data_IF_735024451720
#
_entry.id   IF_735024451720
#
_cell.length_a   1.000
_cell.length_b   1.000
_cell.length_c   1.000
_cell.angle_alpha   90.00
_cell.angle_beta   90.00
_cell.angle_gamma   90.00
#
_symmetry.space_group_name_H-M   'P 1'
#
loop_
_entity.id
_entity.type
_entity.pdbx_description
1 polymer ?
#
# COMPACT_ATOMS: atom_id res chain seq x y z
N UNK A 1 -10.09 -5.33 14.97
CA UNK A 1 -10.27 -4.94 12.81
C UNK A 1 -11.24 -4.50 12.49
N UNK A 2 -12.68 -4.68 13.73
CA UNK A 2 -14.01 -4.14 12.98
C UNK A 2 -14.76 -2.55 12.62
N UNK A 3 -13.36 -1.66 13.27
CA UNK A 3 -13.79 -0.67 13.03
C UNK A 3 -12.30 0.43 12.18
N UNK A 4 -11.61 -0.15 12.23
CA UNK A 4 -10.17 0.05 11.57
C UNK A 4 -9.39 -0.09 9.92
N UNK A 5 -10.30 -0.87 9.20
CA UNK A 5 -10.62 -1.55 7.68
C UNK A 5 -11.58 -1.15 7.55
N UNK A 6 -12.37 -0.22 6.55
CA UNK A 6 -13.68 -0.48 5.45
C UNK A 6 -13.57 -1.18 4.41
N UNK A 7 -13.89 -2.21 4.25
CA UNK A 7 -13.90 -3.21 2.96
C UNK A 7 -15.26 -2.69 2.25
N UNK A 8 -14.77 -3.03 1.01
CA UNK A 8 -15.66 -2.61 0.00
C UNK A 8 -16.01 -4.14 -0.92
N UNK A 9 -15.28 -5.11 -0.30
CA UNK A 9 -15.98 -6.37 -0.83
C UNK A 9 -14.74 -7.85 -0.16
N UNK A 10 -15.15 -8.82 -0.91
CA UNK A 10 -14.33 -10.04 -0.06
C UNK A 10 -13.31 -10.91 -1.61
N UNK A 11 -12.58 -10.40 -1.74
CA UNK A 11 -11.79 -10.92 -3.39
C UNK A 11 -11.89 -12.67 -2.32
N UNK A 12 -11.72 -13.65 -3.29
CA UNK A 12 -11.52 -14.88 -3.45
C UNK A 12 -10.04 -15.02 -4.32
N UNK A 13 -9.14 -16.22 -3.15
CA UNK A 13 -7.78 -16.08 -3.48
C UNK A 13 -7.95 -17.67 -3.10
N UNK A 14 -6.10 -18.01 -4.18
CA UNK A 14 -6.04 -19.87 -4.10
C UNK A 14 -4.94 -19.82 -3.43
N UNK A 15 -3.55 -18.89 -3.37
CA UNK A 15 -2.44 -18.90 -2.97
C UNK A 15 -1.77 -17.28 -3.08
N UNK A 16 -2.49 -16.78 -2.59
CA UNK A 16 -2.26 -14.95 -2.90
C UNK A 16 -0.91 -14.56 -2.20
N UNK A 17 0.20 -13.74 -2.65
CA UNK A 17 1.20 -12.86 -2.14
C UNK A 17 0.83 -11.54 -2.11
N UNK A 18 1.29 -10.64 -1.20
CA UNK A 18 1.35 -9.42 -0.64
C UNK A 18 2.40 -8.51 -1.08
N UNK A 19 2.67 -7.70 -2.50
CA UNK A 19 3.28 -6.17 -2.47
C UNK A 19 3.06 -5.14 -1.70
N UNK A 20 3.65 -4.89 -0.90
CA UNK A 20 3.39 -3.58 -0.03
C UNK A 20 4.51 -2.41 -0.76
N UNK A 21 4.35 -1.22 -0.58
CA UNK A 21 5.12 -0.33 -1.09
C UNK A 21 4.46 1.26 -0.38
N UNK A 22 5.37 2.13 -0.33
CA UNK A 22 4.70 3.38 0.42
C UNK A 22 5.11 4.63 -0.73
N UNK A 23 3.85 5.33 -0.82
CA UNK A 23 4.05 6.65 -1.27
C UNK A 23 5.21 7.53 -1.45
N UNK A 24 5.97 7.54 -0.01
CA UNK A 24 7.08 8.34 -0.02
C UNK A 24 8.50 7.51 -0.27
N UNK A 25 8.94 7.42 -1.73
CA UNK A 25 10.57 6.92 -1.39
C UNK A 25 11.23 7.60 -2.18
N UNK A 26 12.78 7.26 -2.16
CA UNK A 26 13.94 7.41 -3.23
C UNK A 26 12.95 7.70 -4.68
N UNK A 27 12.93 8.50 -5.37
CA UNK A 27 13.24 8.74 -6.75
C UNK A 27 11.48 8.36 -6.81
N UNK A 28 10.42 7.87 -6.14
CA UNK A 28 9.11 7.50 -6.49
C UNK A 28 9.21 6.23 -7.06
N UNK A 29 9.70 5.55 -6.76
CA UNK A 29 10.07 3.99 -7.32
C UNK A 29 9.10 2.78 -6.77
N UNK A 30 8.98 2.94 -5.73
CA UNK A 30 7.41 2.15 -5.00
C UNK A 30 6.11 2.83 -5.61
N UNK A 31 5.77 3.67 -5.40
CA UNK A 31 4.34 4.78 -6.01
C UNK A 31 4.60 4.37 -7.69
N UNK A 32 5.43 4.23 -8.72
CA UNK A 32 5.17 3.60 -10.01
C UNK A 32 5.43 2.53 -9.73
N UNK A 33 5.69 1.62 -9.45
CA UNK A 33 5.89 0.14 -9.61
C UNK A 33 4.49 -0.43 -9.33
N UNK A 34 3.69 0.39 -8.36
CA UNK A 34 2.38 -0.05 -7.75
C UNK A 34 1.23 0.21 -8.76
N UNK A 35 1.68 1.44 -9.18
CA UNK A 35 0.81 2.27 -10.60
C UNK A 35 0.78 1.36 -11.53
N UNK A 36 1.84 1.37 -12.37
CA UNK A 36 2.05 0.04 -13.40
C UNK A 36 1.58 -1.33 -13.00
N UNK A 37 1.66 -1.89 -11.90
CA UNK A 37 1.43 -3.15 -11.53
C UNK A 37 -0.59 -3.22 -11.89
N UNK A 38 -1.02 -2.40 -11.01
CA UNK A 38 -2.46 -2.02 -10.34
C UNK A 38 -2.41 -1.58 -12.24
N UNK A 39 -2.30 -0.83 -12.90
CA UNK A 39 -3.11 -1.21 -14.17
C UNK A 39 -2.96 -1.95 -15.28
N UNK A 40 -1.53 -2.34 -14.90
CA UNK A 40 -1.27 -4.28 -15.50
C UNK A 40 -2.17 -5.03 -15.48
N UNK A 41 -2.36 -5.23 -14.31
CA UNK A 41 -3.74 -6.42 -13.81
C UNK A 41 -4.82 -5.81 -13.38
N UNK A 42 -4.97 -4.48 -13.86
CA UNK A 42 -6.76 -4.32 -13.99
C UNK A 42 -6.86 -4.67 -12.15
N UNK A 43 -6.17 -4.23 -11.11
CA UNK A 43 -6.63 -4.38 -10.10
C UNK A 43 -7.54 -3.35 -9.53
N UNK A 44 -8.19 -4.19 -8.19
CA UNK A 44 -9.75 -3.49 -7.69
C UNK A 44 -9.59 -2.87 -6.66
N UNK A 45 -9.77 -1.73 -5.62
CA UNK A 45 -9.40 -1.46 -4.32
C UNK A 45 -10.66 -2.45 -3.52
N UNK A 46 -10.12 -2.83 -2.81
CA UNK A 46 -11.16 -3.73 -1.60
C UNK A 46 -10.59 -3.49 0.01
N UNK A 47 -9.92 -2.86 -0.34
CA UNK A 47 -9.73 -2.49 1.34
C UNK A 47 -9.16 -1.15 2.03
N UNK A 48 -8.89 -0.59 2.80
CA UNK A 48 -8.61 1.25 3.39
C UNK A 48 -8.64 0.92 4.56
N UNK A 49 -7.55 1.18 4.79
CA UNK A 49 -7.42 1.34 6.69
C UNK A 49 -7.77 3.07 6.88
N UNK A 50 -8.53 3.06 7.75
CA UNK A 50 -8.81 4.20 8.41
C UNK A 50 -7.48 4.97 9.10
N UNK A 51 -7.41 6.45 8.31
CA UNK A 51 -5.99 7.52 8.56
C UNK A 51 -6.21 7.48 9.83
N UNK A 52 -7.16 7.80 10.87
CA UNK A 52 -7.88 8.47 12.24
C UNK A 52 -6.81 7.37 12.88
N UNK A 53 -5.93 8.07 14.05
CA UNK A 53 -5.06 8.02 14.60
C UNK A 53 -3.52 7.57 14.82
N UNK A 54 -3.06 7.20 13.09
CA UNK A 54 -2.10 6.61 12.44
C UNK A 54 -1.38 8.14 11.73
N UNK A 55 -2.06 9.48 11.37
CA UNK A 55 -1.66 10.18 10.48
C UNK A 55 -1.86 11.57 11.20
N UNK A 56 -0.94 12.53 11.15
CA UNK A 56 -2.08 13.89 11.22
C UNK A 56 -2.44 14.32 10.59
N UNK A 57 -3.96 14.94 11.18
CA UNK A 57 -5.02 15.11 10.08
C UNK A 57 -5.04 16.52 10.07
N UNK A 58 -4.18 17.67 11.11
CA UNK A 58 -4.48 19.25 11.24
C UNK A 58 -3.61 19.65 10.23
N UNK A 59 -3.14 19.33 8.76
CA UNK A 59 -2.73 20.04 7.56
C UNK A 59 -2.40 18.56 6.53
N UNK A 60 -2.56 19.44 5.87
CA UNK A 60 -2.39 18.68 3.91
C UNK A 60 -1.79 19.27 3.43
N UNK A 61 -0.22 18.44 2.44
CA UNK A 61 0.14 19.07 1.68
C UNK A 61 -0.37 19.48 0.18
N UNK A 62 -0.26 20.61 -0.53
CA UNK A 62 -1.36 20.76 -1.74
C UNK A 62 0.07 20.78 -2.98
N UNK A 63 -0.55 19.92 -3.32
CA UNK A 63 0.49 19.60 -4.84
C UNK A 63 -0.19 19.72 -6.24
N UNK A 64 0.53 20.69 -6.98
CA UNK A 64 -0.86 20.64 -8.52
C UNK A 64 -2.17 21.27 -8.27
N UNK A 65 -2.35 22.70 -7.44
CA UNK A 65 -3.27 22.46 -6.94
C UNK A 65 -4.65 21.54 -6.10
N UNK A 66 -3.85 20.56 -5.35
CA UNK A 66 -4.48 18.97 -5.13
C UNK A 66 -4.44 19.09 -3.73
N UNK A 67 -5.25 18.83 -2.77
CA UNK A 67 -5.22 18.52 -1.63
C UNK A 67 -4.43 17.15 -1.03
N UNK A 68 -3.30 16.70 -0.75
CA UNK A 68 -2.43 15.55 -0.45
C UNK A 68 -2.98 15.00 1.05
N UNK A 69 -3.93 13.66 0.34
CA UNK A 69 -4.46 13.18 2.26
C UNK A 69 -3.67 11.93 2.16
N UNK A 70 -3.07 11.38 2.93
CA UNK A 70 -2.75 9.55 3.34
C UNK A 70 -3.24 8.94 2.80
N UNK A 71 -2.52 8.19 2.62
CA UNK A 71 -3.10 6.92 1.35
C UNK A 71 -2.76 5.48 2.28
N UNK A 72 -4.25 4.60 1.97
CA UNK A 72 -3.80 3.57 3.34
C UNK A 72 -4.74 2.19 2.68
N UNK A 73 -4.52 1.82 1.30
CA UNK A 73 -5.42 1.37 0.05
C UNK A 73 -5.16 0.22 0.14
N UNK A 74 -5.65 -1.37 0.25
CA UNK A 74 -5.78 -2.12 -0.92
C UNK A 74 -6.53 -2.73 -2.00
N UNK A 75 -5.56 -2.82 -3.08
CA UNK A 75 -5.71 -3.79 -4.55
C UNK A 75 -5.76 -5.31 -4.30
N UNK A 76 -6.70 -5.49 -5.32
CA UNK A 76 -6.48 -7.05 -6.03
C UNK A 76 -6.75 -7.38 -7.00
N UNK A 77 -6.14 -8.36 -7.49
CA UNK A 77 -6.46 -9.31 -8.67
C UNK A 77 -6.86 -10.56 -8.28
N UNK A 78 -7.71 -11.19 -8.43
CA UNK A 78 -8.07 -12.77 -8.13
C UNK A 78 -7.98 -13.30 -9.41
N UNK A 79 -7.50 -13.28 -10.59
CA UNK A 79 -6.68 -13.42 -11.35
C UNK A 79 -5.83 -13.97 -11.50
N UNK A 80 -4.48 -12.75 -10.74
CA UNK A 80 -3.43 -12.88 -10.72
C UNK A 80 -2.81 -13.35 -9.29
N UNK A 81 -3.82 -13.69 -8.64
CA UNK A 81 -3.48 -13.92 -7.16
C UNK A 81 -2.64 -12.94 -6.11
N UNK A 82 -2.94 -12.13 -6.20
CA UNK A 82 -1.86 -10.28 -6.50
C UNK A 82 -3.10 -9.92 -5.32
N UNK A 83 -2.10 -9.25 -4.31
CA UNK A 83 -2.89 -8.30 -3.31
C UNK A 83 -1.92 -7.27 -3.64
N UNK A 84 -2.07 -6.22 -3.34
CA UNK A 84 -1.22 -4.75 -3.64
C UNK A 84 -1.58 -3.89 -2.25
N UNK A 85 -0.87 -3.65 -1.29
CA UNK A 85 -0.64 -2.42 -0.34
C UNK A 85 -0.14 -1.00 -0.61
N UNK A 86 -0.39 -0.02 -1.03
CA UNK A 86 -0.30 1.64 -1.31
C UNK A 86 -0.64 1.84 0.38
N UNK A 87 0.59 2.81 0.45
CA UNK A 87 0.33 3.68 1.80
C UNK A 87 1.52 4.63 1.80
N UNK A 88 1.25 5.57 2.60
CA UNK A 88 1.47 6.56 3.26
C UNK A 88 2.47 5.85 4.69
N UNK A 89 3.61 6.35 4.90
CA UNK A 89 4.26 5.79 5.81
C UNK A 89 3.77 6.60 7.46
N UNK A 90 2.82 6.26 8.34
CA UNK A 90 2.33 6.72 9.69
C UNK A 90 3.32 7.37 10.18
N UNK A 91 2.74 8.07 10.81
CA UNK A 91 3.17 8.92 12.48
C UNK A 91 3.53 8.47 13.25
N UNK A 92 2.22 7.90 14.04
CA UNK A 92 2.07 7.27 15.53
C UNK A 92 1.28 6.24 14.72
N UNK A 93 1.98 5.49 16.35
CA UNK A 93 1.02 3.90 16.29
C UNK A 93 2.22 3.18 15.13
N UNK A 94 2.71 3.44 14.70
CA UNK A 94 3.79 2.53 13.60
C UNK A 94 3.25 1.25 13.49
N UNK A 95 3.32 0.34 14.86
CA UNK A 95 3.03 -0.91 14.67
C UNK A 95 2.13 -1.28 14.99
N UNK A 96 1.17 -1.08 15.31
CA UNK A 96 -0.49 -0.70 15.21
C UNK A 96 -0.87 -0.74 13.87
N UNK A 97 -0.19 0.28 12.98
CA UNK A 97 -0.53 0.38 12.04
C UNK A 97 -0.19 -1.07 11.00
N UNK A 98 1.20 -1.56 11.01
CA UNK A 98 1.70 -2.50 10.50
C UNK A 98 1.07 -3.91 11.10
N UNK A 99 0.16 -4.17 12.10
CA UNK A 99 -0.48 -5.49 12.49
C UNK A 99 -1.58 -5.03 11.88
N UNK A 100 -2.18 -3.50 11.61
CA UNK A 100 -3.13 -3.88 10.60
C UNK A 100 -3.70 -4.04 9.40
N UNK A 101 -2.08 -3.90 8.55
CA UNK A 101 -1.87 -4.98 7.28
C UNK A 101 -1.62 -6.00 7.07
N UNK A 102 -0.63 -6.63 8.26
CA UNK A 102 -0.44 -8.08 8.69
C UNK A 102 -1.63 -8.62 8.77
N UNK A 103 -2.84 -8.11 9.82
CA UNK A 103 -3.97 -8.65 10.15
C UNK A 103 -5.18 -9.12 8.60
N UNK A 104 -4.88 -7.54 7.96
CA UNK A 104 -5.44 -8.17 6.47
C UNK A 104 -5.08 -9.11 5.74
N UNK A 105 -3.62 -9.23 4.85
CA UNK A 105 -3.33 -9.95 4.84
C UNK A 105 -3.36 -11.36 4.81
N UNK A 106 -3.50 -11.79 6.88
CA UNK A 106 -2.94 -13.26 7.40
C UNK A 106 -4.56 -12.97 7.19
N UNK A 107 -5.44 -12.66 7.93
CA UNK A 107 -7.16 -13.14 8.41
C UNK A 107 -8.39 -13.12 7.03
N UNK A 108 -7.98 -12.36 6.05
CA UNK A 108 -8.94 -11.41 5.27
C UNK A 108 -8.36 -12.26 3.83
N UNK A 109 -7.25 -12.02 3.40
CA UNK A 109 -6.43 -12.53 2.19
C UNK A 109 -5.68 -13.92 2.08
N UNK A 110 -5.41 -14.42 3.23
CA UNK A 110 -5.07 -15.51 3.61
C UNK A 110 -3.58 -15.87 2.93
N UNK A 111 -2.78 -14.66 2.66
CA UNK A 111 -1.64 -14.62 1.84
C UNK A 111 -0.71 -15.24 2.51
N UNK A 112 0.80 -15.88 1.81
CA UNK A 112 1.65 -16.77 2.21
C UNK A 112 2.99 -16.07 2.06
N UNK A 113 3.24 -15.25 1.42
CA UNK A 113 4.30 -14.21 0.90
C UNK A 113 4.19 -13.10 0.61
N UNK A 114 5.22 -12.21 1.41
CA UNK A 114 4.63 -10.44 1.47
C UNK A 114 6.32 -9.91 1.15
N UNK A 115 6.10 -8.78 0.08
CA UNK A 115 7.48 -8.44 -0.47
C UNK A 115 7.48 -7.09 -0.22
N UNK A 116 8.39 -5.97 0.07
CA UNK A 116 8.23 -4.98 0.07
C UNK A 116 8.69 -3.81 -0.97
N UNK A 117 8.73 -3.44 -1.40
CA UNK A 117 9.45 -2.67 -2.41
C UNK A 117 9.55 -0.99 -1.66
N UNK A 118 11.27 -0.59 -1.93
CA UNK A 118 11.63 0.43 -1.66
C UNK A 118 13.01 0.68 -2.44
N UNK A 119 13.75 1.86 -2.24
CA UNK A 119 14.72 2.58 -3.11
C UNK A 119 15.72 2.52 -2.01
N UNK A 120 16.99 2.66 -2.81
CA UNK A 120 18.18 3.13 -1.33
C UNK A 120 18.93 4.25 -2.41
N UNK A 121 19.03 5.21 -1.94
CA UNK A 121 19.91 5.93 -2.43
C UNK A 121 21.74 5.97 -2.99
N UNK A 122 22.00 5.85 -3.94
CA UNK A 122 23.29 4.85 -4.34
C UNK A 122 24.36 6.11 -4.94
N UNK A 123 25.20 6.64 -5.28
CA UNK A 123 26.14 7.63 -5.78
C UNK A 123 27.05 6.64 -6.79
N UNK A 124 25.72 6.16 -7.74
CA UNK A 124 25.85 5.91 -8.86
C UNK A 124 25.43 6.32 -9.90
N UNK A 125 26.29 6.92 -11.46
CA UNK A 125 25.78 7.26 -12.42
C UNK A 125 24.85 6.53 -13.13
N UNK A 126 23.45 7.66 -13.52
CA UNK A 126 22.20 6.62 -13.46
C UNK A 126 22.54 6.20 -15.39
N UNK A 127 23.73 6.23 -15.80
CA UNK A 127 24.18 5.60 -17.01
C UNK A 127 25.27 4.56 -16.50
N UNK A 128 25.79 4.27 -15.24
CA UNK A 128 25.99 3.18 -15.26
C UNK A 128 25.05 1.82 -15.39
N UNK A 129 25.91 0.67 -15.85
CA UNK A 129 25.70 -0.40 -16.01
C UNK A 129 26.24 -1.42 -14.99
#
# INVERSE_FOLDING_TARGET
MKNLCKFSGQPKFENPSLIVGWKDDAGKLSPKVIEYLNKKIKSKSFCEIEPVSFFSLGGVAIENNTAQFPESKFYCSERNDLVIFKGSEPRFERYRFLNAILDVAEHYCKVKELFTISSTVAPIAHTSR
#
